data_IF_679185001611
#
_entry.id   IF_679185001611
#
_cell.length_a   1.000
_cell.length_b   1.000
_cell.length_c   1.000
_cell.angle_alpha   90.00
_cell.angle_beta   90.00
_cell.angle_gamma   90.00
#
_symmetry.space_group_name_H-M   'P 1'
#
loop_
_entity.id
_entity.type
_entity.pdbx_description
1 polymer ?
#
# COMPACT_ATOMS: atom_id res chain seq x y z
N UNK A 1 12.98 -3.29 17.17
CA UNK A 1 12.36 -2.45 18.06
C UNK A 1 11.44 -1.51 17.09
N UNK A 2 10.18 -1.53 17.22
CA UNK A 2 9.88 -0.16 16.39
C UNK A 2 9.72 1.24 17.41
N UNK A 3 10.95 2.13 16.33
CA UNK A 3 10.60 3.47 16.79
C UNK A 3 9.39 4.38 16.39
N UNK A 4 9.71 5.13 17.76
CA UNK A 4 8.72 6.10 17.01
C UNK A 4 8.59 6.85 15.97
N UNK A 5 8.18 7.20 14.70
CA UNK A 5 8.43 7.89 13.38
C UNK A 5 8.31 9.54 14.01
N UNK A 6 9.20 10.74 14.10
CA UNK A 6 9.08 12.01 14.52
C UNK A 6 7.90 12.93 13.35
N UNK A 7 7.25 13.40 14.24
CA UNK A 7 6.24 14.37 13.47
C UNK A 7 6.69 15.36 12.22
N UNK A 8 8.20 15.43 12.31
CA UNK A 8 8.44 16.33 11.29
C UNK A 8 8.41 15.12 9.93
N UNK A 9 9.26 14.16 10.19
CA UNK A 9 9.44 12.77 9.37
C UNK A 9 8.08 12.43 8.79
N UNK A 10 7.15 12.51 9.51
CA UNK A 10 5.32 11.94 9.28
C UNK A 10 4.97 13.52 8.35
N UNK A 11 5.71 14.41 8.58
CA UNK A 11 5.13 15.39 7.37
C UNK A 11 5.23 15.32 5.94
N UNK A 12 6.75 14.95 6.18
CA UNK A 12 7.78 14.84 4.52
C UNK A 12 6.86 13.51 4.20
N UNK A 13 6.68 12.71 4.65
CA UNK A 13 5.78 11.17 4.00
C UNK A 13 4.99 11.61 3.29
N UNK A 14 3.58 11.89 4.00
CA UNK A 14 2.71 12.56 3.62
C UNK A 14 2.75 13.41 2.76
N UNK A 15 3.64 13.92 2.13
CA UNK A 15 3.76 15.29 1.23
C UNK A 15 4.72 14.53 -0.06
N UNK A 16 4.96 13.31 -0.29
CA UNK A 16 5.64 12.55 -0.94
C UNK A 16 4.27 12.11 -2.32
N UNK A 17 3.34 12.02 -1.47
CA UNK A 17 2.30 11.76 -2.51
C UNK A 17 0.77 12.47 -2.57
N UNK A 18 0.94 13.69 -2.31
CA UNK A 18 0.05 15.06 -1.98
C UNK A 18 -1.21 14.28 -1.08
N UNK A 19 -0.91 13.36 0.09
CA UNK A 19 -1.94 13.20 1.15
C UNK A 19 -2.59 12.31 0.42
N UNK A 20 -2.22 11.68 -0.45
CA UNK A 20 -2.82 10.22 -0.63
C UNK A 20 -1.92 8.47 -0.15
N UNK A 21 -2.86 7.64 -0.05
CA UNK A 21 -2.20 6.57 -0.12
C UNK A 21 -1.27 6.41 -0.96
N UNK A 22 -0.21 5.84 -0.92
CA UNK A 22 0.89 5.39 -1.82
C UNK A 22 0.48 4.22 -2.56
N UNK A 23 -0.48 3.07 -1.94
CA UNK A 23 -1.06 2.54 -2.75
C UNK A 23 -2.51 2.42 -3.00
N UNK A 24 -3.29 2.54 -2.32
CA UNK A 24 -4.45 2.69 -3.28
C UNK A 24 -4.63 3.84 -4.39
N UNK A 25 -4.09 5.15 -3.90
CA UNK A 25 -4.38 6.50 -4.04
C UNK A 25 -5.28 7.74 -3.42
N UNK A 26 -6.27 6.52 -2.66
CA UNK A 26 -7.40 7.28 -1.67
C UNK A 26 -6.56 8.61 -1.24
N UNK A 27 -7.60 9.33 -1.13
CA UNK A 27 -7.30 10.55 0.44
C UNK A 27 -7.33 10.10 1.70
N UNK A 28 -6.07 11.11 2.96
CA UNK A 28 -5.83 10.66 3.51
C UNK A 28 -5.69 11.61 4.32
N UNK A 29 -6.13 11.79 6.02
CA UNK A 29 -6.01 12.83 6.46
C UNK A 29 -4.61 12.61 7.19
N UNK A 30 -3.83 14.20 7.17
CA UNK A 30 -2.79 14.79 7.43
C UNK A 30 -2.74 13.65 8.69
N UNK A 31 -3.45 14.03 9.76
CA UNK A 31 -3.46 13.56 11.33
C UNK A 31 -4.00 11.99 11.32
N UNK A 32 -3.02 11.20 11.64
CA UNK A 32 -3.98 10.08 11.64
C UNK A 32 -3.20 9.03 11.39
N UNK A 33 -2.90 9.58 9.58
CA UNK A 33 -2.82 8.20 8.67
C UNK A 33 -1.14 7.30 8.99
N UNK A 34 -1.94 6.26 8.56
CA UNK A 34 -0.39 5.16 8.39
C UNK A 34 0.67 5.20 8.01
N UNK A 35 1.95 5.17 8.68
CA UNK A 35 3.20 5.40 7.71
C UNK A 35 3.53 3.84 7.54
N UNK A 36 3.56 3.13 6.66
CA UNK A 36 4.07 2.02 6.11
C UNK A 36 5.45 1.91 5.65
N UNK A 37 6.22 0.81 6.10
CA UNK A 37 7.83 0.31 5.54
C UNK A 37 7.45 -0.40 4.27
N UNK A 38 7.70 0.39 3.13
CA UNK A 38 8.20 -0.91 1.43
C UNK A 38 8.19 -1.69 2.15
N UNK A 39 9.60 -2.09 2.16
CA UNK A 39 10.19 -3.18 2.51
C UNK A 39 9.85 -3.18 4.27
N UNK A 40 9.43 -3.83 5.01
CA UNK A 40 8.76 -4.28 6.20
C UNK A 40 9.84 -4.66 7.56
N UNK A 41 9.96 -3.71 8.45
CA UNK A 41 10.78 -4.08 9.40
C UNK A 41 11.36 -5.50 10.00
N UNK A 42 10.03 -6.47 9.88
CA UNK A 42 9.83 -7.67 10.24
C UNK A 42 11.17 -8.50 9.61
N UNK A 43 11.24 -8.32 8.02
CA UNK A 43 11.82 -8.68 7.41
C UNK A 43 13.37 -8.44 6.53
N UNK A 44 13.47 -7.10 7.21
CA UNK A 44 14.61 -6.23 6.55
C UNK A 44 15.09 -5.33 7.77
N UNK A 45 15.02 -5.73 9.38
CA UNK A 45 15.64 -4.53 9.71
C UNK A 45 17.08 -5.10 10.47
N UNK A 46 17.52 -6.39 9.96
CA UNK A 46 19.03 -6.79 9.84
C UNK A 46 19.26 -7.43 8.47
N UNK A 47 18.99 -7.25 7.55
CA UNK A 47 19.41 -7.26 6.58
C UNK A 47 20.20 -6.03 5.22
N UNK A 48 20.28 -5.35 6.23
CA UNK A 48 21.18 -4.09 5.35
C UNK A 48 22.07 -4.19 4.42
N UNK A 49 23.36 -4.90 5.14
CA UNK A 49 24.44 -5.39 4.53
C UNK A 49 24.52 -6.27 3.44
N UNK A 50 23.58 -7.05 3.65
CA UNK A 50 23.31 -7.89 2.07
C UNK A 50 22.27 -6.91 1.11
N UNK A 51 21.16 -6.61 1.60
CA UNK A 51 20.03 -5.80 0.82
C UNK A 51 20.37 -4.59 -0.25
N UNK A 52 20.89 -3.62 1.01
CA UNK A 52 20.97 -2.42 0.94
C UNK A 52 20.20 -1.40 1.41
N UNK A 53 19.18 -2.28 1.93
CA UNK A 53 17.82 -1.38 2.28
C UNK A 53 17.97 -0.96 3.81
N UNK A 54 17.89 0.55 3.88
CA UNK A 54 18.16 0.87 5.65
C UNK A 54 16.33 0.93 5.09
N UNK A 55 15.96 0.20 6.33
CA UNK A 55 14.75 0.15 6.85
C UNK A 55 13.89 1.39 7.33
N UNK A 56 14.87 1.95 8.00
CA UNK A 56 14.25 3.55 8.86
C UNK A 56 14.69 4.53 8.04
N UNK A 57 15.29 4.61 6.96
CA UNK A 57 15.15 5.60 5.55
C UNK A 57 14.06 6.05 4.74
N UNK A 58 13.85 7.70 4.94
CA UNK A 58 12.79 7.81 4.44
C UNK A 58 12.59 7.54 3.16
N UNK A 59 13.02 7.23 1.76
CA UNK A 59 12.41 6.13 0.76
C UNK A 59 11.69 5.10 1.31
N UNK A 60 12.31 4.30 2.18
CA UNK A 60 11.39 3.24 2.89
C UNK A 60 9.59 3.20 3.01
N UNK A 61 9.77 4.80 3.60
CA UNK A 61 8.38 4.89 4.72
C UNK A 61 7.75 6.10 3.43
N UNK A 62 6.46 4.82 3.76
CA UNK A 62 5.14 5.27 2.64
C UNK A 62 4.21 5.80 3.03
N UNK A 63 3.39 6.84 2.94
CA UNK A 63 2.26 7.04 3.32
C UNK A 63 0.75 6.25 3.12
N UNK A 64 -0.07 5.78 3.72
CA UNK A 64 -0.29 4.50 3.94
C UNK A 64 -2.04 5.06 4.62
N UNK A 65 -3.08 4.41 3.58
CA UNK A 65 -4.81 4.02 4.42
C UNK A 65 -4.63 3.01 5.42
N UNK A 66 -5.34 3.20 6.38
CA UNK A 66 -5.53 1.64 7.04
C UNK A 66 -5.84 0.30 6.77
N UNK A 67 -6.50 0.52 5.79
CA UNK A 67 -6.84 -0.80 5.04
C UNK A 67 -5.67 -1.55 4.37
N UNK A 68 -4.93 -0.66 3.17
CA UNK A 68 -3.72 -1.07 2.44
C UNK A 68 -3.18 -1.29 3.36
N UNK A 69 -2.37 -0.77 4.52
CA UNK A 69 -1.08 -1.11 5.61
C UNK A 69 -1.62 -2.31 6.15
N UNK A 70 -2.66 -2.36 6.30
CA UNK A 70 -3.02 -4.07 7.63
C UNK A 70 -3.19 -4.64 6.43
N UNK A 71 -3.50 -5.01 5.36
CA UNK A 71 -3.40 -5.59 4.33
C UNK A 71 -1.88 -6.01 3.59
N UNK A 72 -1.58 -5.05 3.27
CA UNK A 72 -0.35 -5.41 3.32
C UNK A 72 0.75 -6.00 4.61
N UNK A 73 0.84 -5.74 5.24
CA UNK A 73 1.31 -6.27 7.10
C UNK A 73 2.76 -6.67 6.56
N UNK A 74 3.10 -7.65 6.63
CA UNK A 74 4.77 -7.83 6.10
C UNK A 74 4.84 -8.40 4.52
N UNK A 75 4.05 -8.01 3.91
CA UNK A 75 4.43 -8.71 2.55
C UNK A 75 5.25 -7.46 1.72
N UNK A 76 5.81 -7.96 0.84
CA UNK A 76 6.76 -7.46 -0.41
C UNK A 76 5.19 -6.85 -1.19
N UNK A 77 6.47 -5.88 -2.38
CA UNK A 77 5.31 -5.51 -3.16
C UNK A 77 4.54 -6.59 -4.01
N UNK A 78 5.59 -7.42 -4.79
CA UNK A 78 4.65 -8.33 -5.67
C UNK A 78 3.63 -9.13 -5.36
N UNK A 79 3.95 -9.51 -3.78
CA UNK A 79 2.99 -10.29 -3.17
C UNK A 79 1.75 -9.53 -2.81
N UNK A 80 1.72 -8.38 -2.18
CA UNK A 80 0.91 -7.84 -2.34
C UNK A 80 0.15 -7.28 -3.15
N UNK A 81 0.53 -6.89 -4.22
CA UNK A 81 -0.33 -6.80 -5.73
C UNK A 81 -1.16 -8.43 -6.09
N UNK A 82 -0.43 -9.21 -5.94
CA UNK A 82 -1.36 -10.58 -6.50
C UNK A 82 -1.95 -10.66 -5.52
N UNK A 83 -1.85 -10.64 -4.14
CA UNK A 83 -3.03 -10.62 -2.93
C UNK A 83 -4.38 -9.86 -3.37
N UNK A 84 -3.97 -8.29 -3.79
CA UNK A 84 -5.04 -7.25 -4.08
C UNK A 84 -5.91 -7.83 -5.45
N UNK A 85 -5.12 -8.62 -6.24
CA UNK A 85 -5.71 -9.57 -7.80
C UNK A 85 -6.71 -10.25 -7.27
N UNK A 86 -6.35 -11.01 -6.17
CA UNK A 86 -7.34 -12.31 -6.03
C UNK A 86 -8.34 -11.86 -5.03
N UNK A 87 -8.77 -10.56 -4.79
CA UNK A 87 -9.83 -10.10 -4.07
C UNK A 87 -11.04 -10.39 -4.72
N UNK A 88 -11.36 -10.29 -5.62
CA UNK A 88 -12.72 -10.45 -6.07
C UNK A 88 -12.55 -12.11 -6.39
N UNK A 89 -11.96 -12.61 -6.72
CA UNK A 89 -12.13 -14.42 -6.42
C UNK A 89 -12.92 -14.87 -4.68
N UNK A 90 -11.74 -14.52 -3.99
CA UNK A 90 -12.30 -14.46 -2.69
C UNK A 90 -13.73 -14.16 -2.47
N UNK A 91 -14.15 -13.00 -2.86
CA UNK A 91 -15.45 -12.79 -2.48
C UNK A 91 -16.12 -13.31 -3.63
N UNK A 92 -16.20 -13.54 -4.54
CA UNK A 92 -16.72 -14.62 -5.26
C UNK A 92 -17.26 -15.81 -4.33
N UNK A 93 -16.01 -16.62 -3.51
CA UNK A 93 -16.20 -17.61 -3.44
C UNK A 93 -17.09 -17.47 -1.96
N UNK A 94 -16.78 -16.63 -0.93
CA UNK A 94 -17.04 -16.49 0.50
C UNK A 94 -18.05 -15.50 0.62
N UNK A 95 -18.50 -14.68 -0.22
CA UNK A 95 -19.38 -13.93 -0.05
C UNK A 95 -20.85 -13.77 -1.38
N UNK A 96 -21.94 -14.46 -1.24
CA UNK A 96 -22.97 -15.11 -2.35
C UNK A 96 -23.73 -13.57 -2.47
N UNK A 97 -23.69 -12.94 -1.40
CA UNK A 97 -24.47 -11.32 -2.31
C UNK A 97 -23.38 -10.60 -3.14
N UNK A 98 -22.24 -11.07 -3.35
CA UNK A 98 -21.15 -10.50 -4.10
C UNK A 98 -21.68 -11.22 -5.70
N UNK A 99 -22.00 -12.21 -5.63
CA UNK A 99 -22.26 -13.05 -6.52
C UNK A 99 -23.75 -12.56 -7.16
N UNK A 100 -24.45 -12.39 -6.55
CA UNK A 100 -26.00 -11.86 -6.55
C UNK A 100 -26.02 -10.04 -7.72
N UNK A 101 -24.84 -9.25 -7.11
CA UNK A 101 -24.52 -7.84 -7.38
C UNK A 101 -23.65 -8.02 -9.03
N UNK A 102 -22.91 -9.16 -9.13
CA UNK A 102 -22.65 -9.24 -10.57
C UNK A 102 -23.74 -9.81 -11.03
N UNK A 103 -24.44 -10.77 -11.13
CA UNK A 103 -25.80 -11.37 -12.16
C UNK A 103 -26.52 -10.24 -12.16
N UNK A 104 -27.01 -8.93 -11.62
CA UNK A 104 -27.34 -7.78 -11.90
C UNK A 104 -27.17 -6.86 -12.02
N UNK A 105 -25.36 -6.96 -12.16
CA UNK A 105 -24.59 -5.99 -12.89
C UNK A 105 -24.57 -4.36 -12.01
N UNK A 106 -24.33 -4.53 -11.05
CA UNK A 106 -24.11 -3.98 -9.85
C UNK A 106 -23.28 -3.25 -9.54
N UNK A 107 -22.22 -4.83 -9.84
CA UNK A 107 -20.63 -4.55 -9.75
C UNK A 107 -20.28 -5.09 -10.80
N UNK A 108 -19.75 -4.57 -11.30
CA UNK A 108 -18.28 -4.73 -12.40
C UNK A 108 -16.71 -5.03 -11.79
N UNK A 109 -16.22 -6.51 -12.54
CA UNK A 109 -14.98 -5.71 -12.12
C UNK A 109 -13.83 -5.54 -13.26
N UNK A 110 -12.72 -4.86 -12.11
CA UNK A 110 -11.25 -5.04 -13.23
C UNK A 110 -10.74 -5.50 -12.86
N UNK A 111 -9.91 -6.48 -14.22
CA UNK A 111 -8.89 -7.55 -13.74
C UNK A 111 -7.86 -6.54 -14.87
N UNK A 112 -8.09 -5.81 -14.89
CA UNK A 112 -6.42 -5.20 -15.70
C UNK A 112 -5.30 -5.20 -14.15
N UNK A 113 -3.75 -5.09 -14.56
CA UNK A 113 -3.11 -5.22 -13.60
C UNK A 113 -3.27 -4.37 -12.35
N UNK A 114 -2.97 -4.54 -10.98
CA UNK A 114 -2.89 -3.32 -10.22
C UNK A 114 -1.78 -2.60 -10.76
N UNK A 115 -2.20 -1.22 -10.95
CA UNK A 115 -1.01 -0.28 -10.59
C UNK A 115 -0.95 0.55 -9.41
N UNK A 116 0.52 0.97 -8.31
CA UNK A 116 0.30 1.38 -7.15
C UNK A 116 0.01 3.06 -7.52
N UNK A 117 -0.62 4.06 -6.57
CA UNK A 117 -0.46 4.94 -7.07
C UNK A 117 1.12 6.22 -6.97
N UNK A 118 2.06 5.43 -6.11
CA UNK A 118 3.04 5.81 -6.18
C UNK A 118 3.75 5.82 -7.71
N UNK A 119 3.16 4.21 -8.16
CA UNK A 119 4.48 3.94 -9.41
C UNK A 119 3.81 5.25 -10.54
N UNK A 120 2.12 5.48 -10.49
CA UNK A 120 1.90 6.17 -11.59
C UNK A 120 2.54 7.85 -11.04
N UNK A 121 2.61 8.23 -9.99
CA UNK A 121 3.00 9.76 -9.98
C UNK A 121 4.64 9.98 -10.71
N UNK A 122 5.87 8.43 -10.01
CA UNK A 122 7.05 8.33 -10.40
C UNK A 122 7.36 8.38 -12.03
N UNK A 123 6.33 7.63 -12.41
CA UNK A 123 6.39 7.69 -14.22
C UNK A 123 6.01 9.23 -15.00
N UNK A 124 5.37 9.77 -13.94
CA UNK A 124 4.70 10.93 -14.24
C UNK A 124 5.57 12.28 -14.29
N UNK A 125 6.71 12.28 -13.18
CA UNK A 125 7.42 12.83 -12.98
C UNK A 125 9.01 12.40 -13.28
N UNK A 126 8.71 11.14 -14.12
CA UNK A 126 10.18 10.77 -14.72
C UNK A 126 10.09 11.09 -16.37
N UNK A 127 9.11 11.90 -16.84
CA UNK A 127 8.92 12.36 -18.10
C UNK A 127 9.32 13.91 -18.32
#
# INVERSE_FOLDING_TARGET
MRRPIPKSVRKLVYQKYNGHCAYCGCEIPEKGFNVDHLHCLRNYENTEEFTGIDVHDISNLMPSCGSCNRYKATMDLKTFRQQLQKIPDRLKRDVCTYNIALRYGMVQENREPIKFYFEKVEEEHGN
#
